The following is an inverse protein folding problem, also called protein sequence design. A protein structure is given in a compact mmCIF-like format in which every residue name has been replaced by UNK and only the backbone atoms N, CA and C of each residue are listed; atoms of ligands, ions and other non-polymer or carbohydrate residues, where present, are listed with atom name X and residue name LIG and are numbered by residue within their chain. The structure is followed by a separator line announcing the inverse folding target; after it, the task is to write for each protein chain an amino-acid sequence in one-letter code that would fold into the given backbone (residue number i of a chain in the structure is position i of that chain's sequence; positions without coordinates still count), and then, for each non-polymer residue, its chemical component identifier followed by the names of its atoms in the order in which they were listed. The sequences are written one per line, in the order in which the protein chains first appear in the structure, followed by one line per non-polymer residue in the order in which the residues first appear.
data_IF_329061148041
#
_entry.id   IF_329061148041
#
_cell.length_a   1.000
_cell.length_b   1.000
_cell.length_c   1.000
_cell.angle_alpha   90.00
_cell.angle_beta   90.00
_cell.angle_gamma   90.00
#
_symmetry.space_group_name_H-M   'P 1'
#
loop_
_entity.id
_entity.type
_entity.pdbx_description
1 polymer ?
#
# COMPACT_ATOMS: atom_id res chain seq x y z
N UNK A 1 50.25 16.16 28.40
CA UNK A 1 50.64 14.79 29.16
C UNK A 1 49.85 14.19 28.03
N UNK A 2 50.36 13.25 27.74
CA UNK A 2 50.31 12.16 26.91
C UNK A 2 49.32 11.44 26.41
N UNK A 3 49.34 11.72 24.75
CA UNK A 3 48.47 10.68 23.73
C UNK A 3 48.84 9.83 23.47
N UNK A 4 48.12 8.71 23.64
CA UNK A 4 48.13 7.44 22.96
C UNK A 4 48.00 7.75 21.92
N UNK A 5 48.54 7.02 20.99
CA UNK A 5 48.22 6.84 19.23
C UNK A 5 48.01 5.40 19.49
N UNK A 6 46.68 4.94 18.85
CA UNK A 6 46.63 3.51 18.68
C UNK A 6 46.60 3.26 17.27
N UNK A 7 46.91 2.88 16.41
CA UNK A 7 47.13 2.06 15.26
C UNK A 7 46.60 0.78 15.39
N UNK A 8 45.40 0.62 14.42
CA UNK A 8 45.13 -1.27 14.33
C UNK A 8 45.56 -0.88 12.13
N UNK A 9 46.50 -1.93 12.24
CA UNK A 9 46.62 -2.45 10.82
C UNK A 9 45.95 -3.45 10.80
N UNK A 10 44.77 -3.91 10.40
CA UNK A 10 44.38 -5.08 10.26
C UNK A 10 43.86 -5.36 8.90
N UNK A 11 44.89 -5.95 8.23
CA UNK A 11 44.99 -6.41 6.61
C UNK A 11 43.93 -8.01 6.68
N UNK A 12 43.49 -7.65 6.13
CA UNK A 12 42.69 -9.24 6.04
C UNK A 12 42.11 -9.87 4.75
N UNK A 13 42.95 -10.81 4.19
CA UNK A 13 42.93 -11.36 2.76
C UNK A 13 41.51 -11.60 2.25
N UNK A 14 41.62 -11.38 0.73
CA UNK A 14 40.48 -11.84 0.18
C UNK A 14 40.86 -13.22 -0.06
N UNK A 15 40.19 -14.32 0.42
CA UNK A 15 39.89 -15.53 -0.36
C UNK A 15 39.00 -15.58 -1.76
N UNK A 16 39.74 -15.74 -2.49
CA UNK A 16 38.86 -16.14 -3.97
C UNK A 16 38.59 -17.43 -3.81
N UNK A 17 36.90 -17.93 -3.60
CA UNK A 17 36.79 -19.32 -4.20
C UNK A 17 36.05 -19.41 -4.85
N UNK A 18 36.64 -19.67 -6.45
CA UNK A 18 36.38 -20.15 -7.77
C UNK A 18 35.55 -21.65 -7.92
N UNK A 19 34.30 -21.37 -7.36
CA UNK A 19 33.80 -22.51 -7.84
C UNK A 19 33.43 -22.87 -9.45
N UNK A 20 33.97 -24.42 -9.39
CA UNK A 20 34.10 -24.73 -10.62
C UNK A 20 32.50 -25.06 -11.08
N UNK A 21 31.93 -24.98 -11.68
CA UNK A 21 30.56 -25.73 -11.83
C UNK A 21 31.44 -26.43 -13.52
N UNK A 22 30.88 -28.37 -12.91
CA UNK A 22 31.23 -29.66 -13.66
C UNK A 22 29.72 -29.67 -14.22
N UNK A 23 29.82 -29.53 -15.55
CA UNK A 23 28.81 -29.63 -16.68
C UNK A 23 29.16 -30.96 -17.11
N UNK A 24 28.41 -31.53 -16.28
CA UNK A 24 28.00 -33.46 -16.88
C UNK A 24 26.94 -33.86 -16.08
N UNK A 25 25.78 -33.55 -16.56
CA UNK A 25 24.78 -34.86 -16.50
C UNK A 25 23.64 -33.98 -17.31
N UNK A 26 23.49 -34.41 -18.71
CA UNK A 26 21.95 -34.10 -19.22
C UNK A 26 21.34 -35.49 -18.80
N UNK A 27 20.19 -35.35 -18.43
CA UNK A 27 19.34 -36.87 -18.35
C UNK A 27 18.73 -36.71 -19.80
N UNK A 28 18.97 -37.98 -20.31
CA UNK A 28 18.71 -38.48 -21.73
C UNK A 28 16.15 -38.69 -21.53
N UNK A 29 15.79 -37.59 -22.31
CA UNK A 29 14.69 -38.35 -21.96
C UNK A 29 13.88 -38.95 -23.03
N UNK A 30 12.96 -40.12 -22.57
CA UNK A 30 12.38 -40.94 -23.70
C UNK A 30 11.67 -40.33 -24.47
N UNK A 31 11.81 -40.58 -25.86
CA UNK A 31 10.93 -40.00 -26.60
C UNK A 31 9.76 -40.62 -26.65
N UNK A 32 8.66 -39.81 -26.30
CA UNK A 32 7.07 -40.26 -26.62
C UNK A 32 6.19 -40.18 -27.68
N UNK A 33 5.60 -40.35 -28.06
CA UNK A 33 5.08 -40.33 -29.56
C UNK A 33 3.72 -39.16 -29.46
N UNK A 34 3.85 -38.60 -30.77
CA UNK A 34 3.79 -37.65 -30.69
C UNK A 34 2.34 -37.52 -30.83
N UNK A 35 0.91 -37.15 -29.91
CA UNK A 35 -0.65 -37.10 -29.87
C UNK A 35 -0.73 -35.43 -30.64
N UNK A 36 -1.24 -35.21 -31.43
CA UNK A 36 -1.07 -33.76 -32.12
C UNK A 36 -2.98 -33.68 -31.45
N UNK A 37 -2.73 -33.20 -30.53
CA UNK A 37 -3.79 -32.58 -29.83
C UNK A 37 -4.03 -30.66 -30.07
N UNK A 38 -5.05 -30.71 -31.38
CA UNK A 38 -4.88 -28.95 -31.25
C UNK A 38 -6.29 -28.89 -29.97
N UNK A 39 -4.95 -28.21 -28.93
CA UNK A 39 -6.15 -27.27 -28.34
C UNK A 39 -6.02 -26.13 -28.52
N UNK A 40 -7.26 -25.63 -29.18
CA UNK A 40 -7.65 -23.76 -29.77
C UNK A 40 -7.44 -23.44 -28.38
N UNK A 41 -6.53 -23.07 -27.92
CA UNK A 41 -6.13 -21.82 -26.87
C UNK A 41 -6.78 -20.30 -27.45
N UNK A 42 -8.79 -20.06 -27.02
CA UNK A 42 -9.02 -19.04 -26.95
C UNK A 42 -8.62 -18.17 -26.42
N UNK A 43 -7.49 -17.79 -26.98
CA UNK A 43 -6.43 -16.01 -25.96
C UNK A 43 -7.84 -15.29 -25.94
N UNK A 44 -8.52 -15.41 -24.95
CA UNK A 44 -9.23 -13.90 -23.78
C UNK A 44 -7.96 -13.21 -23.79
N UNK A 45 -8.12 -12.56 -24.82
CA UNK A 45 -6.76 -11.27 -24.59
C UNK A 45 -7.82 -10.60 -23.26
N UNK A 46 -7.54 -9.77 -22.27
CA UNK A 46 -7.58 -9.25 -21.36
C UNK A 46 -7.31 -7.74 -22.37
N UNK A 47 -8.57 -7.57 -23.18
CA UNK A 47 -8.11 -5.90 -23.84
C UNK A 47 -9.03 -5.16 -22.56
N UNK A 48 -7.88 -5.11 -21.42
CA UNK A 48 -8.48 -3.76 -20.53
C UNK A 48 -7.88 -2.76 -20.96
N UNK A 49 -8.97 -2.08 -21.29
CA UNK A 49 -8.81 -0.15 -21.52
C UNK A 49 -8.96 0.12 -20.03
N UNK A 50 -8.22 0.08 -19.27
CA UNK A 50 -8.19 0.88 -17.86
C UNK A 50 -8.12 2.04 -18.34
N UNK A 51 -9.10 2.46 -19.33
CA UNK A 51 -9.48 4.01 -18.93
C UNK A 51 -9.58 3.98 -17.56
N UNK A 52 -9.13 4.96 -16.68
CA UNK A 52 -8.95 5.21 -15.10
C UNK A 52 -10.44 5.76 -15.07
N UNK A 53 -11.07 4.65 -14.82
CA UNK A 53 -12.55 5.25 -13.91
C UNK A 53 -12.48 6.00 -13.42
N UNK A 54 -13.23 7.46 -13.07
CA UNK A 54 -13.03 8.62 -12.50
C UNK A 54 -13.92 7.79 -10.90
N UNK A 55 -13.44 8.22 -9.51
CA UNK A 55 -13.78 7.91 -8.89
C UNK A 55 -15.27 8.10 -8.23
N UNK A 56 -16.26 7.55 -8.11
CA UNK A 56 -17.28 8.38 -7.43
C UNK A 56 -16.97 8.57 -5.96
N UNK A 57 -16.57 10.09 -5.78
CA UNK A 57 -16.46 10.46 -4.22
C UNK A 57 -17.92 10.53 -3.84
N UNK A 58 -18.90 10.46 -4.32
CA UNK A 58 -20.47 10.80 -3.71
C UNK A 58 -21.09 9.57 -2.94
N UNK A 59 -20.10 8.74 -3.52
CA UNK A 59 -20.69 6.98 -3.08
C UNK A 59 -21.03 6.79 -1.50
N UNK A 60 -21.75 6.42 -1.05
CA UNK A 60 -22.23 6.27 0.33
C UNK A 60 -22.90 4.29 0.81
N UNK A 61 -22.08 3.42 1.17
CA UNK A 61 -21.00 4.43 2.59
C UNK A 61 -19.57 4.28 1.84
N UNK A 62 -18.75 5.69 2.49
CA UNK A 62 -17.37 5.53 2.15
C UNK A 62 -16.79 4.82 2.60
N UNK A 63 -16.30 3.71 1.64
CA UNK A 63 -14.97 2.48 2.21
C UNK A 63 -13.55 3.04 2.52
N UNK A 64 -13.05 3.24 3.31
CA UNK A 64 -11.31 3.55 3.80
C UNK A 64 -10.43 2.26 4.36
N UNK A 65 -9.89 1.89 3.46
CA UNK A 65 -8.75 0.91 3.69
C UNK A 65 -7.88 1.40 3.47
N UNK A 66 -6.58 0.68 4.44
CA UNK A 66 -5.29 0.76 4.08
C UNK A 66 -4.05 -0.45 3.85
N UNK A 67 -3.19 -0.63 2.80
CA UNK A 67 -2.74 -1.63 2.12
C UNK A 67 -1.31 -1.47 2.62
N UNK A 68 -0.37 -2.52 2.43
CA UNK A 68 1.03 -2.24 2.19
C UNK A 68 1.03 -2.41 0.61
N UNK A 69 1.54 -0.88 0.04
CA UNK A 69 2.04 -1.04 -1.21
C UNK A 69 3.94 -1.10 -1.66
N UNK A 70 4.05 -1.42 -2.94
CA UNK A 70 5.06 -1.64 -3.60
C UNK A 70 5.44 -0.88 -4.32
N UNK A 71 6.59 -0.68 -4.86
CA UNK A 71 6.82 -0.12 -6.09
C UNK A 71 7.22 -1.09 -7.40
N UNK A 72 7.30 -2.18 -6.98
CA UNK A 72 7.20 -3.06 -8.09
C UNK A 72 6.58 -3.98 -7.51
N UNK A 73 6.01 -5.21 -9.03
CA UNK A 73 5.10 -5.72 -9.14
C UNK A 73 5.74 -7.51 -9.01
N UNK A 74 5.24 -8.48 -8.06
CA UNK A 74 5.15 -9.33 -7.65
C UNK A 74 3.77 -10.47 -7.60
N UNK A 75 4.04 -11.50 -7.37
CA UNK A 75 3.10 -12.90 -7.30
C UNK A 75 1.92 -12.21 -6.10
N UNK A 76 0.80 -12.38 -6.72
CA UNK A 76 -0.55 -12.11 -6.10
C UNK A 76 -0.90 -10.36 -5.31
N UNK A 77 0.37 -9.82 -5.58
CA UNK A 77 0.10 -7.93 -5.90
C UNK A 77 -1.08 -7.69 -7.19
N UNK A 78 -1.61 -6.60 -6.58
CA UNK A 78 -2.80 -6.11 -7.22
C UNK A 78 -2.61 -5.10 -7.71
N UNK A 79 -2.31 -4.53 -9.15
CA UNK A 79 -1.90 -3.34 -9.78
C UNK A 79 -3.00 -2.15 -9.25
N UNK A 80 -2.36 -1.12 -8.69
CA UNK A 80 -3.53 0.17 -9.21
C UNK A 80 -2.46 1.11 -9.50
N UNK A 81 -3.39 2.24 -9.72
CA UNK A 81 -3.26 3.57 -10.25
C UNK A 81 -3.31 4.63 -8.81
N UNK A 82 -2.22 5.04 -8.67
CA UNK A 82 -2.72 6.44 -7.75
C UNK A 82 -3.32 7.61 -8.22
N UNK A 83 -4.40 8.04 -7.49
CA UNK A 83 -5.39 8.90 -8.55
C UNK A 83 -4.65 10.72 -8.29
N UNK A 84 -4.66 10.97 -9.92
CA UNK A 84 -3.96 12.25 -9.63
C UNK A 84 -2.59 12.55 -10.12
N UNK A 85 -1.99 11.37 -9.61
CA UNK A 85 -0.32 11.40 -10.08
C UNK A 85 0.37 10.81 -11.11
N UNK A 86 -1.19 9.88 -12.20
CA UNK A 86 -0.26 8.73 -12.88
C UNK A 86 0.87 7.63 -12.70
N UNK A 87 1.00 7.49 -11.51
CA UNK A 87 1.82 6.53 -10.56
C UNK A 87 1.38 5.20 -10.57
N UNK A 88 1.72 3.91 -11.24
CA UNK A 88 1.07 2.52 -10.51
C UNK A 88 2.16 2.07 -9.11
N UNK A 89 1.19 1.44 -8.45
CA UNK A 89 1.26 0.87 -7.62
C UNK A 89 1.31 -0.50 -7.19
N UNK A 90 1.71 -1.69 -6.39
CA UNK A 90 1.36 -2.81 -6.27
C UNK A 90 0.77 -3.02 -4.80
N UNK A 91 -0.39 -3.28 -4.82
CA UNK A 91 -0.98 -3.59 -3.40
C UNK A 91 -1.31 -4.99 -2.63
N UNK A 92 -0.95 -5.22 -1.36
CA UNK A 92 -1.35 -6.75 -0.93
C UNK A 92 -2.64 -6.84 -1.17
N UNK A 93 -3.46 -7.67 -1.51
CA UNK A 93 -4.83 -7.94 -1.57
C UNK A 93 -5.80 -7.54 -0.75
N UNK A 94 -5.08 -8.34 0.70
CA UNK A 94 -5.87 -8.03 1.76
C UNK A 94 -5.58 -6.67 2.46
N UNK A 95 -6.36 -6.02 3.32
CA UNK A 95 -6.28 -5.04 3.71
C UNK A 95 -6.16 -4.89 4.83
N UNK A 96 -5.15 -4.31 5.79
CA UNK A 96 -5.08 -3.92 6.86
C UNK A 96 -6.05 -3.85 7.89
N UNK A 97 -6.36 -2.48 7.61
CA UNK A 97 -7.38 -1.52 7.95
C UNK A 97 -8.38 -1.20 7.48
N UNK A 98 -9.59 -1.32 7.56
CA UNK A 98 -10.71 -1.48 6.75
C UNK A 98 -12.42 -0.69 7.61
N UNK A 99 -13.39 -0.39 6.85
CA UNK A 99 -14.35 0.43 7.79
C UNK A 99 -14.66 -0.32 9.21
N UNK A 100 -14.66 -1.67 9.46
CA UNK A 100 -14.82 -2.30 10.93
C UNK A 100 -13.84 -2.04 11.64
N UNK A 101 -12.65 -1.82 11.35
CA UNK A 101 -11.72 -0.97 12.34
C UNK A 101 -11.95 0.24 12.61
N UNK A 102 -12.68 1.11 11.98
CA UNK A 102 -12.15 2.97 11.81
C UNK A 102 -14.03 3.11 12.71
N UNK A 103 -13.75 4.08 13.97
CA UNK A 103 -14.90 4.66 14.63
C UNK A 103 -15.35 5.49 14.42
N UNK A 104 -14.77 6.34 13.73
CA UNK A 104 -14.99 7.86 13.02
C UNK A 104 -14.25 8.23 12.19
N UNK A 105 -14.55 8.95 10.85
CA UNK A 105 -13.66 9.66 9.93
C UNK A 105 -14.46 11.38 9.88
N UNK A 106 -13.32 12.20 9.94
CA UNK A 106 -13.66 13.48 9.32
C UNK A 106 -13.02 13.96 8.36
N UNK A 107 -13.85 14.57 7.48
CA UNK A 107 -13.12 15.30 6.43
C UNK A 107 -13.21 17.08 6.60
N UNK A 108 -11.69 17.64 6.66
CA UNK A 108 -11.30 18.67 6.76
C UNK A 108 -11.09 19.43 5.58
N UNK A 109 -11.48 20.69 5.43
CA UNK A 109 -10.91 21.12 4.38
C UNK A 109 -9.47 21.68 4.47
N UNK A 110 -8.25 21.54 3.38
CA UNK A 110 -7.17 22.54 3.96
C UNK A 110 -7.11 23.79 3.86
N UNK A 111 -6.49 24.40 4.95
CA UNK A 111 -6.55 25.68 4.42
C UNK A 111 -5.55 26.40 3.22
N UNK A 112 -4.49 25.44 3.09
CA UNK A 112 -3.40 25.89 2.48
C UNK A 112 -3.43 24.46 1.14
N UNK A 113 -3.49 24.99 0.04
CA UNK A 113 -3.28 23.95 -1.09
C UNK A 113 -4.92 23.47 -1.99
N UNK A 114 -4.61 22.22 -2.42
CA UNK A 114 -5.86 21.29 -2.42
C UNK A 114 -6.21 20.20 -2.29
N UNK A 115 -7.32 19.76 -1.81
CA UNK A 115 -7.80 18.61 -1.17
C UNK A 115 -8.69 19.14 0.12
N UNK A 116 -8.51 17.57 1.03
CA UNK A 116 -9.19 17.29 2.08
C UNK A 116 -8.53 16.59 3.15
N UNK A 117 -8.00 16.97 4.04
CA UNK A 117 -7.28 15.94 5.31
C UNK A 117 -8.53 15.04 5.89
N UNK A 118 -8.58 13.91 5.63
CA UNK A 118 -9.86 12.89 6.33
C UNK A 118 -8.64 12.59 7.42
N UNK A 119 -9.24 12.65 8.89
CA UNK A 119 -8.92 12.98 10.11
C UNK A 119 -9.91 11.36 10.49
N UNK A 120 -8.96 10.47 10.72
CA UNK A 120 -9.47 8.77 11.24
C UNK A 120 -9.59 8.79 12.54
N UNK A 121 -10.42 8.13 13.11
CA UNK A 121 -10.35 7.38 15.00
C UNK A 121 -10.69 5.74 14.17
N UNK A 122 -10.00 5.30 15.36
CA UNK A 122 -9.51 4.14 15.21
C UNK A 122 -10.84 3.40 16.46
N UNK A 123 -11.58 2.22 15.92
CA UNK A 123 -11.97 1.61 17.13
C UNK A 123 -10.85 1.03 17.82
N UNK A 124 -10.92 0.23 19.14
CA UNK A 124 -10.13 -0.05 20.18
C UNK A 124 -9.00 -1.40 19.41
N UNK A 125 -10.01 -2.32 18.83
CA UNK A 125 -9.41 -3.23 18.10
C UNK A 125 -8.48 -2.53 16.97
N UNK A 126 -9.21 -1.88 16.24
CA UNK A 126 -8.39 -0.94 15.28
C UNK A 126 -6.67 -0.07 15.36
N UNK A 127 -7.28 0.46 16.41
CA UNK A 127 -5.93 0.91 16.88
C UNK A 127 -4.84 0.14 17.14
N UNK A 128 -4.90 -0.79 18.06
CA UNK A 128 -4.37 -1.89 17.81
C UNK A 128 -3.70 -2.58 17.25
N UNK A 129 -4.08 -2.89 16.16
CA UNK A 129 -4.14 -3.47 14.75
C UNK A 129 -2.85 -2.56 13.81
N UNK A 130 -3.52 -1.31 13.70
CA UNK A 130 -2.75 -0.19 13.30
C UNK A 130 -1.13 0.20 13.67
N UNK A 131 -1.36 0.13 15.22
CA UNK A 131 -0.15 -0.13 15.99
C UNK A 131 1.13 -1.31 15.96
N UNK A 132 0.58 -2.38 15.73
CA UNK A 132 1.23 -3.34 15.55
C UNK A 132 1.77 -3.34 14.00
N UNK A 133 0.85 -3.60 13.18
CA UNK A 133 1.30 -2.84 11.75
C UNK A 133 2.22 -2.14 11.32
N UNK A 134 2.01 -1.02 11.77
CA UNK A 134 3.01 0.27 11.90
C UNK A 134 4.45 -0.20 12.50
N UNK A 135 4.93 -0.39 13.86
CA UNK A 135 5.59 -1.42 13.86
C UNK A 135 6.71 -2.36 13.23
N UNK A 136 5.75 -2.76 12.65
CA UNK A 136 6.26 -4.08 12.07
C UNK A 136 7.04 -3.73 10.63
N UNK A 137 6.51 -2.31 10.30
CA UNK A 137 6.79 -2.21 8.60
C UNK A 137 6.77 -0.33 8.79
N UNK A 138 7.97 -0.05 9.70
CA UNK A 138 8.80 0.89 9.64
C UNK A 138 9.34 1.09 7.77
N UNK A 139 9.48 2.15 7.32
CA UNK A 139 10.20 2.28 6.56
C UNK A 139 9.04 1.67 4.89
N UNK A 140 8.01 1.14 5.38
CA UNK A 140 7.03 0.95 4.27
C UNK A 140 6.19 1.93 3.56
N UNK A 141 5.98 1.28 2.35
CA UNK A 141 4.76 2.42 1.82
C UNK A 141 3.58 1.73 2.50
N UNK A 142 2.46 2.84 2.24
CA UNK A 142 0.96 2.29 3.00
C UNK A 142 -0.13 3.19 1.96
N UNK A 143 -0.41 2.62 1.15
CA UNK A 143 -1.58 2.88 0.30
C UNK A 143 -3.09 3.28 1.29
N UNK A 144 -3.75 4.77 1.06
CA UNK A 144 -4.57 4.51 1.49
C UNK A 144 -5.79 4.86 0.54
N UNK A 145 -6.49 3.79 0.62
CA UNK A 145 -7.79 3.57 -0.56
C UNK A 145 -8.89 4.19 0.01
N UNK A 146 -9.82 4.82 -0.79
CA UNK A 146 -10.85 5.29 -0.97
C UNK A 146 -11.48 4.98 -1.79
N UNK A 147 -13.06 4.24 -1.64
CA UNK A 147 -14.10 3.84 -2.22
C UNK A 147 -13.00 2.76 -3.89
N UNK A 148 -12.24 1.97 -3.07
CA UNK A 148 -11.30 0.89 -3.86
C UNK A 148 -10.08 2.32 -4.45
N UNK A 149 -10.29 3.35 -4.35
CA UNK A 149 -9.21 4.41 -4.85
C UNK A 149 -7.99 4.44 -4.48
N UNK A 150 -6.81 4.50 -4.60
CA UNK A 150 -5.46 5.07 -4.39
C UNK A 150 -5.70 6.29 -3.76
N UNK A 151 -5.74 6.98 -2.98
CA UNK A 151 -5.21 8.37 -3.07
C UNK A 151 -4.21 9.00 -2.48
N UNK A 152 -3.65 8.25 -1.23
CA UNK A 152 -1.65 8.74 -1.06
C UNK A 152 -0.80 7.63 -0.71
N UNK A 153 -0.17 7.45 -0.73
CA UNK A 153 1.13 6.54 -0.19
C UNK A 153 2.24 7.20 0.78
N UNK A 154 1.67 7.47 1.73
CA UNK A 154 2.52 7.97 2.57
C UNK A 154 4.07 6.73 3.32
N UNK A 155 4.66 7.02 3.63
CA UNK A 155 5.68 5.93 3.74
C UNK A 155 5.60 5.90 5.59
N UNK A 156 5.77 5.32 6.51
CA UNK A 156 5.64 4.52 7.65
C UNK A 156 6.75 5.09 8.07
N UNK A 157 6.93 6.44 8.96
CA UNK A 157 8.10 6.67 9.46
C UNK A 157 8.45 6.36 11.25
N UNK A 158 6.70 5.81 11.82
CA UNK A 158 7.34 5.36 12.84
C UNK A 158 5.67 4.89 13.51
N UNK A 159 5.94 3.50 14.60
CA UNK A 159 4.75 3.33 15.28
C UNK A 159 3.31 4.01 15.45
N UNK A 160 2.35 4.28 15.05
CA UNK A 160 1.24 4.65 15.60
C UNK A 160 1.01 4.02 16.69
N UNK A 161 1.24 4.79 17.93
CA UNK A 161 0.97 4.64 19.51
C UNK A 161 -0.56 4.57 19.48
N UNK A 162 -1.50 3.26 20.06
CA UNK A 162 -2.65 3.41 20.81
C UNK A 162 -3.55 4.37 21.50
N UNK A 163 -1.50 4.27 22.69
CA UNK A 163 -1.98 5.14 24.34
C UNK A 163 -2.15 7.03 23.48
N UNK A 164 -1.18 7.24 22.73
CA UNK A 164 -1.30 8.64 22.38
C UNK A 164 -1.91 9.52 21.10
N UNK A 165 -2.01 8.11 20.34
CA UNK A 165 -2.56 8.64 19.29
C UNK A 165 -3.62 7.94 19.02
N UNK A 166 -4.88 8.28 18.97
CA UNK A 166 -6.53 7.06 18.56
C UNK A 166 -6.73 7.64 17.12
N UNK A 167 -6.48 8.81 16.62
CA UNK A 167 -6.48 9.36 15.12
C UNK A 167 -5.16 9.75 14.06
N UNK A 168 -5.53 9.49 12.79
CA UNK A 168 -4.29 9.72 11.64
C UNK A 168 -4.98 10.43 10.72
N UNK A 169 -3.73 11.67 10.52
CA UNK A 169 -4.22 12.63 9.33
C UNK A 169 -3.72 12.22 7.99
N UNK A 170 -4.76 11.91 7.04
CA UNK A 170 -4.58 11.35 5.60
C UNK A 170 -4.27 12.56 4.76
N UNK A 171 -3.99 13.32 4.11
CA UNK A 171 -3.94 14.37 3.25
C UNK A 171 -4.27 12.98 1.93
N UNK A 172 -5.18 14.14 1.26
CA UNK A 172 -5.83 13.63 0.20
C UNK A 172 -6.19 15.07 -1.22
N UNK A 173 -4.91 14.79 -2.38
CA UNK A 173 -5.00 15.62 -3.16
C UNK A 173 -6.35 15.23 -4.08
N UNK A 174 -7.11 16.64 -3.89
CA UNK A 174 -8.59 16.81 -4.47
C UNK A 174 -8.93 17.95 -5.06
N UNK A 175 -9.86 17.69 -6.44
CA UNK A 175 -9.89 19.42 -6.85
C UNK A 175 -11.51 19.64 -5.86
N UNK A 176 -11.72 21.23 -5.14
CA UNK A 176 -12.37 21.50 -4.52
C UNK A 176 -13.81 20.86 -5.01
N UNK A 177 -14.49 20.65 -6.31
CA UNK A 177 -15.66 19.87 -6.16
C UNK A 177 -15.83 18.74 -5.68
N UNK A 178 -14.36 18.26 -5.86
CA UNK A 178 -14.34 16.42 -5.44
C UNK A 178 -14.24 16.40 -3.90
N UNK A 179 -13.37 16.99 -3.53
CA UNK A 179 -13.32 17.32 -1.81
C UNK A 179 -14.61 17.77 -1.16
N UNK A 180 -15.51 18.27 -1.68
CA UNK A 180 -16.85 18.91 -0.97
C UNK A 180 -17.35 17.82 -1.39
N UNK A 181 -17.70 16.42 -2.72
CA UNK A 181 -18.12 15.19 -2.58
C UNK A 181 -18.13 14.62 -1.80
N UNK A 182 -16.44 14.15 -1.21
CA UNK A 182 -16.13 13.71 -0.06
C UNK A 182 -16.72 14.00 0.97
N UNK A 183 -16.76 14.92 0.87
CA UNK A 183 -16.62 15.79 2.87
C UNK A 183 -18.12 15.31 3.18
N UNK A 184 -19.18 15.33 1.81
CA UNK A 184 -20.14 15.11 2.47
C UNK A 184 -20.93 13.56 2.27
N UNK A 185 -20.31 12.89 1.30
CA UNK A 185 -20.26 11.21 1.49
C UNK A 185 -19.37 10.60 2.99
N UNK A 186 -18.27 11.38 3.32
CA UNK A 186 -17.52 11.26 4.76
C UNK A 186 -18.75 11.70 6.30
N UNK A 187 -19.62 12.34 5.73
CA UNK A 187 -20.48 12.71 7.45
C UNK A 187 -21.31 11.98 7.11
N UNK A 188 -22.15 11.80 6.12
CA UNK A 188 -23.12 10.95 5.35
C UNK A 188 -22.89 9.35 6.64
N UNK A 189 -21.41 8.93 6.32
CA UNK A 189 -21.29 7.20 6.90
C UNK A 189 -20.71 7.33 8.19
N UNK A 190 -20.23 8.66 8.73
CA UNK A 190 -19.87 8.62 9.66
C UNK A 190 -20.73 9.84 10.48
N UNK A 191 -21.53 10.06 10.42
CA UNK A 191 -22.58 11.42 11.54
C UNK A 191 -21.84 11.55 12.40
N UNK A 192 -21.89 12.88 12.78
CA UNK A 192 -20.99 13.67 14.04
C UNK A 192 -22.25 13.17 15.04
N UNK A 193 -21.35 12.75 16.38
CA UNK A 193 -22.49 12.65 17.44
C UNK A 193 -23.16 13.86 17.71
N UNK A 194 -24.83 13.72 18.10
CA UNK A 194 -25.05 14.87 18.57
C UNK A 194 -24.41 14.92 19.81
N UNK A 195 -24.32 15.86 19.95
CA UNK A 195 -23.54 16.69 21.11
C UNK A 195 -24.73 16.99 22.22
N UNK A 196 -25.34 15.67 23.24
CA UNK A 196 -26.00 16.25 24.41
C UNK A 196 -25.40 16.63 25.35
#
# INVERSE_FOLDING_TARGET
MERRNVRNDGTRATTDRQERWNTTNVPTFPTFPTFLTFLTFIACSPSGDNAAVKPDWSRVPVSVELRLAQGTSGPELVRREVYGQGRTVYLQPRAQISNGDIARVEALKTRIGKGVILQVWYTRSGARKIAEFTRQHIGDSLAVLINSTVVAIPIIQQPIDPGTQTSSDIGVPLEPKEANQLATAVSQTWPAKAKN
#
